data_IF_267989080492
#
_entry.id   IF_267989080492
#
_cell.length_a   1.000
_cell.length_b   1.000
_cell.length_c   1.000
_cell.angle_alpha   90.00
_cell.angle_beta   90.00
_cell.angle_gamma   90.00
#
_symmetry.space_group_name_H-M   'P 1'
#
loop_
_entity.id
_entity.type
_entity.pdbx_description
1 polymer ?
#
# COMPACT_ATOMS: atom_id res chain seq x y z
N UNK A 1 -18.78 7.69 -7.48
CA UNK A 1 -17.89 8.59 -7.43
C UNK A 1 -17.77 9.35 -6.35
N UNK A 2 -15.98 9.65 -5.46
CA UNK A 2 -16.36 10.27 -4.62
C UNK A 2 -16.08 11.71 -4.44
N UNK A 3 -16.85 12.80 -3.65
CA UNK A 3 -16.81 14.00 -4.18
C UNK A 3 -15.49 14.99 -3.48
N UNK A 4 -14.87 15.54 -3.39
CA UNK A 4 -13.80 16.23 -3.09
C UNK A 4 -13.73 15.95 -1.60
N UNK A 5 -14.79 16.68 -0.87
CA UNK A 5 -14.88 16.29 0.71
C UNK A 5 -14.82 14.68 0.96
N UNK A 6 -15.13 13.72 0.53
CA UNK A 6 -15.20 12.42 1.08
C UNK A 6 -13.53 12.16 0.29
N UNK A 7 -13.51 12.51 -0.90
CA UNK A 7 -11.74 12.29 -0.73
C UNK A 7 -10.69 12.90 -0.05
N UNK A 8 -11.18 13.94 0.26
CA UNK A 8 -10.22 14.39 1.72
C UNK A 8 -10.45 13.31 2.76
N UNK A 9 -11.67 12.89 3.52
CA UNK A 9 -11.59 12.02 4.42
C UNK A 9 -11.17 10.84 4.31
N UNK A 10 -11.16 10.26 3.24
CA UNK A 10 -10.50 8.96 2.89
C UNK A 10 -8.56 9.22 3.11
N UNK A 11 -7.96 10.25 2.76
CA UNK A 11 -6.33 10.85 2.56
C UNK A 11 -6.30 11.08 4.01
N UNK A 12 -7.37 11.46 4.79
CA UNK A 12 -7.20 11.20 6.92
C UNK A 12 -6.63 9.71 7.27
N UNK A 13 -6.68 8.79 6.34
CA UNK A 13 -6.68 7.81 6.91
C UNK A 13 -5.09 7.47 7.58
N UNK A 14 -3.83 7.68 7.15
CA UNK A 14 -3.06 7.77 7.39
C UNK A 14 -2.31 8.19 8.64
N UNK A 15 -2.75 9.65 8.77
CA UNK A 15 -2.88 10.23 9.46
C UNK A 15 -3.63 9.55 10.90
N UNK A 16 -4.69 9.47 10.77
CA UNK A 16 -5.64 8.74 11.66
C UNK A 16 -5.10 7.27 12.51
N UNK A 17 -4.02 6.38 11.07
CA UNK A 17 -3.35 5.42 11.63
C UNK A 17 -2.02 5.73 12.69
N UNK A 18 -1.55 6.41 12.26
CA UNK A 18 -0.44 6.94 13.15
C UNK A 18 -0.82 7.05 14.22
N UNK A 19 -1.86 8.37 14.29
CA UNK A 19 -2.54 8.88 15.56
C UNK A 19 -2.89 7.44 16.65
N UNK A 20 -3.74 6.56 16.21
CA UNK A 20 -4.08 5.77 16.92
C UNK A 20 -2.66 4.46 17.35
N UNK A 21 -1.86 4.35 16.59
CA UNK A 21 -0.83 3.71 16.78
C UNK A 21 -0.19 3.64 17.73
N UNK A 22 0.21 5.21 17.37
CA UNK A 22 1.42 5.85 18.63
C UNK A 22 0.71 6.55 20.15
N UNK A 23 -0.49 5.83 20.25
CA UNK A 23 -0.82 5.56 21.45
C UNK A 23 -0.31 4.58 22.30
N UNK A 24 0.49 3.91 22.08
CA UNK A 24 1.24 2.46 22.44
C UNK A 24 2.17 2.36 22.30
N UNK A 25 3.10 2.75 23.42
CA UNK A 25 4.52 3.70 23.53
C UNK A 25 5.44 2.39 22.41
N UNK A 26 5.41 1.06 22.48
CA UNK A 26 6.20 0.11 21.72
C UNK A 26 5.30 0.21 20.43
N UNK A 27 4.83 0.92 19.70
CA UNK A 27 4.04 0.88 18.39
C UNK A 27 4.82 2.44 18.11
N UNK A 28 5.67 2.84 18.75
CA UNK A 28 6.34 4.48 17.89
C UNK A 28 6.65 4.38 16.49
N UNK A 29 7.34 3.22 16.34
CA UNK A 29 8.15 3.11 15.29
C UNK A 29 7.41 2.39 13.87
N UNK A 30 6.19 1.41 14.00
CA UNK A 30 5.11 0.88 13.41
C UNK A 30 4.25 2.18 13.06
N UNK A 31 3.73 3.14 13.78
CA UNK A 31 3.06 4.48 13.47
C UNK A 31 3.34 5.21 12.69
N UNK A 32 4.75 5.36 12.94
CA UNK A 32 5.73 6.14 11.46
C UNK A 32 5.49 5.43 10.39
N UNK A 33 5.67 4.50 9.98
CA UNK A 33 5.57 3.42 9.21
C UNK A 33 4.09 3.55 8.35
N UNK A 34 3.05 3.23 9.20
CA UNK A 34 1.85 3.36 8.67
C UNK A 34 1.31 4.88 8.88
N UNK A 35 1.64 5.47 9.32
CA UNK A 35 1.24 6.95 8.76
C UNK A 35 1.95 7.49 7.58
N UNK A 36 3.20 7.05 7.13
CA UNK A 36 3.60 6.97 5.84
C UNK A 36 3.57 6.26 4.36
N UNK A 37 2.83 5.09 4.54
CA UNK A 37 3.02 4.06 3.70
C UNK A 37 2.20 4.75 2.19
N UNK A 38 1.39 6.25 2.30
CA UNK A 38 1.23 6.86 0.87
C UNK A 38 2.21 8.10 0.66
N UNK A 39 3.15 8.44 1.14
CA UNK A 39 4.08 9.08 1.01
C UNK A 39 4.52 8.59 -0.40
N UNK A 40 5.79 9.79 -0.55
CA UNK A 40 6.37 8.85 -2.55
C UNK A 40 7.66 10.16 -2.47
N UNK A 41 8.57 9.23 -2.95
CA UNK A 41 9.62 9.48 -3.09
C UNK A 41 10.11 11.23 -3.39
N UNK A 42 9.53 11.47 -4.53
CA UNK A 42 9.22 12.98 -4.90
C UNK A 42 8.38 13.99 -3.88
N UNK A 43 7.83 13.53 -2.89
CA UNK A 43 6.94 14.43 -2.41
C UNK A 43 5.60 14.79 -2.55
N UNK A 44 5.39 14.12 -3.50
CA UNK A 44 3.88 14.07 -4.45
C UNK A 44 2.51 13.28 -3.36
N UNK A 45 3.48 12.40 -2.41
CA UNK A 45 2.08 11.67 -1.32
C UNK A 45 1.52 12.38 -0.57
N UNK A 46 0.85 11.83 0.33
CA UNK A 46 0.22 12.42 1.38
C UNK A 46 0.79 11.09 2.84
N UNK A 47 0.36 12.10 4.00
CA UNK A 47 -0.80 13.07 4.27
C UNK A 47 0.66 14.34 4.33
N UNK A 48 1.82 14.45 4.79
CA UNK A 48 2.40 15.57 5.45
C UNK A 48 3.76 15.57 3.96
N UNK A 49 3.58 15.24 3.07
CA UNK A 49 4.38 15.31 1.97
C UNK A 49 5.69 15.38 1.80
N UNK A 50 6.28 14.05 2.61
CA UNK A 50 7.74 13.63 2.80
C UNK A 50 8.19 13.88 1.36
N UNK A 51 9.59 13.75 1.28
CA UNK A 51 10.33 13.28 0.18
C UNK A 51 11.12 11.80 0.93
N UNK A 52 11.82 11.92 -0.09
CA UNK A 52 13.01 10.90 -0.07
C UNK A 52 14.19 10.93 1.20
N UNK A 53 14.53 11.71 1.46
CA UNK A 53 15.25 12.15 2.63
C UNK A 53 14.92 12.05 4.31
N UNK A 54 13.47 11.82 4.17
CA UNK A 54 12.22 12.19 5.52
C UNK A 54 11.83 10.70 5.57
N UNK A 55 11.96 9.97 4.74
CA UNK A 55 11.30 8.50 4.75
C UNK A 55 12.12 7.69 5.27
N UNK A 56 11.98 6.53 6.28
CA UNK A 56 13.15 5.49 6.45
C UNK A 56 12.45 4.67 5.07
N UNK A 57 13.59 3.69 5.45
CA UNK A 57 13.24 2.23 4.58
C UNK A 57 11.98 1.19 4.73
N UNK A 58 11.82 1.17 5.91
CA UNK A 58 10.43 0.27 6.15
C UNK A 58 9.48 1.03 5.79
N UNK A 59 9.00 2.14 5.76
CA UNK A 59 8.29 3.11 5.05
C UNK A 59 8.28 3.24 3.58
N UNK A 60 9.19 3.21 2.62
CA UNK A 60 9.47 2.93 1.50
C UNK A 60 8.77 1.48 1.12
N UNK A 61 9.28 1.03 1.90
CA UNK A 61 8.81 -0.65 1.34
C UNK A 61 7.32 -0.86 1.86
N UNK A 62 6.99 -0.30 2.44
CA UNK A 62 5.75 -0.14 3.06
C UNK A 62 5.13 0.37 1.91
N UNK A 63 5.23 1.07 1.62
CA UNK A 63 4.81 2.28 0.37
C UNK A 63 4.74 1.24 -0.95
N UNK A 64 5.45 0.41 -1.50
CA UNK A 64 6.02 -0.30 -2.47
C UNK A 64 4.77 -1.33 -2.34
N UNK A 65 4.75 -1.97 -1.16
CA UNK A 65 4.18 -3.25 -1.02
C UNK A 65 2.26 -2.97 -0.35
N UNK A 66 1.94 -1.74 -0.43
CA UNK A 66 0.89 -1.30 -0.47
C UNK A 66 0.32 -1.13 -1.96
N UNK A 67 0.80 -0.19 -2.72
CA UNK A 67 0.19 -0.16 -4.12
C UNK A 67 0.20 -1.33 -4.77
N UNK A 68 1.11 -2.75 -4.28
CA UNK A 68 0.85 -3.94 -5.06
C UNK A 68 0.00 -4.66 -4.94
N UNK A 69 -0.30 -4.52 -3.61
CA UNK A 69 -1.60 -4.91 -2.65
C UNK A 69 -2.94 -4.35 -3.16
N UNK A 70 -2.74 -2.87 -3.13
CA UNK A 70 -4.02 -2.37 -3.82
C UNK A 70 -4.14 -2.69 -5.48
N UNK A 71 -3.24 -3.50 -6.41
CA UNK A 71 -3.36 -3.36 -7.58
C UNK A 71 -3.75 -5.06 -8.09
N UNK A 72 -3.37 -5.96 -7.15
CA UNK A 72 -3.40 -7.39 -7.03
C UNK A 72 -4.47 -8.02 -6.45
N UNK A 73 -5.44 -7.09 -5.67
CA UNK A 73 -6.26 -7.44 -4.94
C UNK A 73 -7.07 -7.39 -5.49
N UNK A 74 -8.59 -8.39 -5.99
CA UNK A 74 -9.60 -8.52 -5.93
C UNK A 74 -10.77 -7.80 -5.21
N UNK A 75 -11.25 -7.30 -5.69
CA UNK A 75 -12.33 -6.22 -5.24
C UNK A 75 -14.20 -6.63 -5.88
N UNK A 76 -14.67 -6.24 -5.41
CA UNK A 76 -16.00 -6.36 -6.12
C UNK A 76 -16.20 -5.55 -7.09
N UNK A 77 -15.87 -4.33 -7.45
CA UNK A 77 -15.79 -3.88 -8.61
C UNK A 77 -14.70 -3.70 -9.59
N UNK A 78 -13.30 -4.56 -9.31
CA UNK A 78 -12.71 -4.95 -10.37
C UNK A 78 -11.99 -5.99 -10.08
N UNK A 79 -11.76 -6.94 -10.65
CA UNK A 79 -10.93 -8.39 -10.75
C UNK A 79 -9.46 -7.65 -10.71
N UNK A 80 -8.57 -8.91 -9.13
CA UNK A 80 -7.12 -8.85 -9.49
C UNK A 80 -6.66 -8.67 -10.61
N UNK A 81 -5.43 -7.73 -11.05
CA UNK A 81 -4.58 -7.75 -11.83
C UNK A 81 -3.60 -8.79 -11.62
N UNK A 82 -2.86 -9.50 -12.69
CA UNK A 82 -1.94 -10.07 -13.22
C UNK A 82 -0.71 -9.82 -12.14
N UNK A 83 0.64 -10.50 -11.83
CA UNK A 83 1.47 -9.72 -11.36
C UNK A 83 1.85 -8.80 -12.71
N UNK A 84 2.25 -9.65 -14.03
CA UNK A 84 2.63 -8.84 -14.70
C UNK A 84 2.07 -7.15 -14.97
N UNK A 85 0.84 -7.27 -15.31
CA UNK A 85 0.24 -5.92 -15.37
C UNK A 85 0.77 -5.05 -13.76
N UNK A 86 0.50 -5.32 -12.55
CA UNK A 86 1.13 -4.37 -11.73
C UNK A 86 2.33 -4.23 -11.75
N UNK A 87 3.30 -4.89 -12.33
CA UNK A 87 5.30 -4.31 -11.85
C UNK A 87 5.09 -3.54 -13.41
N UNK A 88 4.35 -3.76 -14.75
CA UNK A 88 3.99 -2.52 -15.30
C UNK A 88 3.40 -1.46 -15.16
N UNK A 89 2.36 -1.34 -14.45
CA UNK A 89 1.38 -0.03 -13.81
C UNK A 89 2.74 0.86 -13.28
N UNK A 90 3.39 0.05 -11.84
CA UNK A 90 4.54 0.39 -10.92
C UNK A 90 5.66 0.77 -11.63
N UNK A 91 6.24 0.48 -12.77
CA UNK A 91 7.24 0.80 -13.14
C UNK A 91 7.80 2.07 -13.36
N UNK A 92 6.62 2.78 -13.88
CA UNK A 92 6.71 3.88 -14.39
C UNK A 92 6.77 5.35 -12.75
N UNK A 93 6.27 4.63 -11.51
CA UNK A 93 6.43 5.55 -10.47
C UNK A 93 7.67 4.66 -9.71
N UNK A 94 8.07 3.81 -9.98
CA UNK A 94 9.79 3.55 -9.39
C UNK A 94 10.75 4.40 -9.68
N UNK A 95 10.56 4.95 -10.78
CA UNK A 95 11.31 5.86 -11.81
C UNK A 95 11.60 7.31 -11.04
N UNK A 96 10.48 7.55 -9.91
CA UNK A 96 9.95 8.88 -9.49
C UNK A 96 9.57 8.45 -8.17
N UNK A 97 8.63 8.20 -7.63
CA UNK A 97 8.00 8.02 -6.56
C UNK A 97 7.48 7.02 -5.70
N UNK A 98 8.31 6.00 -6.19
CA UNK A 98 8.73 5.01 -5.44
C UNK A 98 9.77 4.67 -4.86
N UNK A 99 10.29 3.45 -4.10
CA UNK A 99 11.55 3.37 -3.98
C UNK A 99 12.37 2.15 -4.75
N UNK A 100 13.53 2.24 -5.33
CA UNK A 100 13.47 1.51 -7.07
C UNK A 100 14.45 0.07 -6.13
N UNK A 101 14.97 -0.10 -5.37
CA UNK A 101 15.46 -1.05 -4.18
C UNK A 101 14.34 -2.01 -3.60
N UNK A 102 13.37 -1.48 -3.29
CA UNK A 102 11.77 -1.74 -2.55
C UNK A 102 11.24 -2.62 -3.88
N UNK A 103 10.75 -1.61 -5.41
CA UNK A 103 10.57 -2.31 -6.14
C UNK A 103 11.49 -3.43 -6.82
N UNK A 104 12.69 -3.69 -6.91
CA UNK A 104 13.37 -4.46 -7.55
C UNK A 104 12.97 -5.97 -6.65
N UNK A 105 13.15 -5.36 -5.44
CA UNK A 105 12.58 -6.72 -4.65
C UNK A 105 11.76 -7.55 -4.43
N UNK A 106 10.62 -6.80 -4.94
CA UNK A 106 9.00 -6.80 -5.53
C UNK A 106 9.10 -7.83 -6.88
N UNK A 107 9.69 -7.24 -8.09
CA UNK A 107 10.01 -8.02 -9.23
C UNK A 107 10.16 -9.36 -9.14
N UNK A 108 11.28 -9.56 -8.19
CA UNK A 108 12.02 -11.11 -7.77
C UNK A 108 11.13 -11.84 -6.64
N UNK A 109 9.89 -11.21 -5.75
CA UNK A 109 9.14 -11.98 -5.22
C UNK A 109 8.16 -12.48 -5.75
N UNK A 110 7.63 -11.33 -6.33
CA UNK A 110 5.67 -11.42 -6.70
C UNK A 110 5.70 -12.68 -7.71
N UNK A 111 6.37 -12.72 -8.97
CA UNK A 111 5.86 -14.06 -9.81
C UNK A 111 5.83 -14.88 -8.83
N UNK A 112 6.76 -15.24 -7.58
CA UNK A 112 6.66 -16.62 -7.06
C UNK A 112 5.24 -16.77 -6.20
N UNK A 113 4.75 -15.60 -6.30
CA UNK A 113 3.56 -15.63 -5.55
C UNK A 113 2.41 -16.88 -6.12
N UNK A 114 2.41 -16.76 -7.31
CA UNK A 114 1.45 -17.47 -8.13
C UNK A 114 2.13 -19.08 -8.31
N UNK A 115 2.96 -19.40 -8.01
CA UNK A 115 3.66 -21.10 -7.68
C UNK A 115 2.81 -21.58 -7.01
N UNK A 116 2.47 -20.95 -5.74
CA UNK A 116 1.59 -21.23 -4.29
C UNK A 116 0.64 -21.03 -4.28
N UNK A 117 0.17 -21.99 -3.66
CA UNK A 117 -1.68 -21.94 -4.22
C UNK A 117 -2.01 -20.94 -3.23
N UNK A 118 -2.65 -19.74 -3.25
CA UNK A 118 -3.30 -18.58 -2.58
C UNK A 118 -4.75 -19.38 -1.44
N UNK A 119 -4.18 -19.51 -0.52
CA UNK A 119 -5.33 -20.39 0.51
C UNK A 119 -6.98 -19.80 0.37
N UNK A 120 -7.70 -20.43 -0.28
CA UNK A 120 -8.73 -20.15 -0.72
C UNK A 120 -9.96 -19.99 0.64
N UNK A 121 -10.44 -18.93 0.36
CA UNK A 121 -11.46 -18.18 1.19
C UNK A 121 -12.21 -19.63 1.35
N UNK A 122 -12.21 -19.86 2.37
CA UNK A 122 -13.26 -21.18 2.59
C UNK A 122 -15.13 -20.43 2.63
N UNK A 123 -15.58 -21.74 1.63
CA UNK A 123 -17.06 -20.78 1.32
C UNK A 123 -18.22 -20.92 1.87
N UNK A 124 -17.74 -20.88 3.88
CA UNK A 124 -18.62 -20.67 4.44
C UNK A 124 -18.85 -19.33 4.80
N UNK A 125 -17.96 -18.47 4.63
CA UNK A 125 -18.50 -17.04 5.50
C UNK A 125 -18.80 -16.22 4.25
N UNK A 126 -19.76 -16.71 3.09
CA UNK A 126 -20.73 -15.77 1.89
C UNK A 126 -21.86 -15.83 2.42
N UNK A 127 -22.40 -16.17 3.71
CA UNK A 127 -23.47 -15.83 4.71
C UNK A 127 -23.49 -14.49 4.57
N UNK A 128 -24.23 -13.76 4.08
CA UNK A 128 -24.79 -12.36 3.98
C UNK A 128 -25.53 -12.21 5.95
N UNK A 129 -25.01 -11.59 6.57
CA UNK A 129 -25.55 -11.50 7.44
C UNK A 129 -27.19 -10.51 7.55
N UNK A 130 -28.37 -11.21 7.67
CA UNK A 130 -29.58 -10.65 7.34
C UNK A 130 -29.87 -9.27 7.63
#
# INVERSE_FOLDING_TARGET
>A
PLGPAEWQAVRRHPQRSMEILARVEAFEHVARIAGAHHERLDGSGYYRGLSAAQLDRPSRILAVADVAEALSAERPYRPALSDDEVLSIMRADADRALDPDAFAALEQVLPARSSETRPTRPSHLDRAVP
#
